data_IF_740504058700
#
_entry.id   IF_740504058700
#
_cell.length_a   1.000
_cell.length_b   1.000
_cell.length_c   1.000
_cell.angle_alpha   90.00
_cell.angle_beta   90.00
_cell.angle_gamma   90.00
#
_symmetry.space_group_name_H-M   'P 1'
#
loop_
_entity.id
_entity.type
_entity.pdbx_description
1 polymer ?
#
# COMPACT_ATOMS: atom_id res chain seq x y z
N UNK A 1 -12.68 -30.16 -31.67
CA UNK A 1 -12.58 -28.73 -31.38
C UNK A 1 -11.72 -27.93 -32.55
N UNK A 2 -12.13 -26.92 -32.81
CA UNK A 2 -11.59 -26.00 -33.99
C UNK A 2 -10.39 -25.12 -33.30
N UNK A 3 -9.60 -25.10 -34.26
CA UNK A 3 -8.31 -24.49 -34.25
C UNK A 3 -8.30 -23.02 -33.57
N UNK A 4 -10.11 -22.44 -33.96
CA UNK A 4 -9.73 -21.00 -34.22
C UNK A 4 -10.49 -20.59 -32.44
N UNK A 5 -11.81 -21.60 -31.69
CA UNK A 5 -11.86 -21.75 -30.88
C UNK A 5 -10.87 -22.05 -29.34
N UNK A 6 -9.73 -22.95 -29.74
CA UNK A 6 -8.47 -22.89 -28.83
C UNK A 6 -8.15 -21.50 -28.95
N UNK A 7 -7.64 -21.06 -30.03
CA UNK A 7 -6.96 -19.83 -29.80
C UNK A 7 -7.79 -18.24 -29.23
N UNK A 8 -9.11 -18.52 -29.45
CA UNK A 8 -9.61 -17.41 -28.61
C UNK A 8 -9.66 -17.40 -27.29
N UNK A 9 -9.76 -19.08 -26.51
CA UNK A 9 -9.80 -19.19 -25.16
C UNK A 9 -8.27 -18.69 -25.15
N UNK A 10 -6.97 -19.19 -25.61
CA UNK A 10 -5.67 -19.02 -25.07
C UNK A 10 -5.62 -17.53 -25.01
N UNK A 11 -6.48 -16.68 -26.07
CA UNK A 11 -6.54 -15.10 -25.81
C UNK A 11 -7.10 -14.69 -24.70
N UNK A 12 -8.04 -15.19 -24.26
CA UNK A 12 -9.00 -14.75 -23.58
C UNK A 12 -8.44 -15.35 -22.14
N UNK A 13 -8.11 -16.29 -21.70
CA UNK A 13 -6.86 -16.18 -20.96
C UNK A 13 -5.68 -16.09 -20.65
N UNK A 14 -5.15 -15.44 -21.81
CA UNK A 14 -3.74 -14.76 -21.66
C UNK A 14 -4.12 -13.05 -21.73
N UNK A 15 -5.39 -12.66 -21.52
CA UNK A 15 -5.47 -11.37 -21.93
C UNK A 15 -5.66 -10.95 -20.33
N UNK A 16 -4.84 -11.78 -19.40
CA UNK A 16 -4.94 -11.29 -18.11
C UNK A 16 -3.62 -11.28 -18.34
N UNK A 17 -2.94 -9.72 -17.62
CA UNK A 17 -1.41 -9.52 -17.88
C UNK A 17 -0.95 -10.78 -16.93
N UNK A 18 0.17 -11.75 -17.92
CA UNK A 18 1.30 -12.90 -17.29
C UNK A 18 0.66 -12.65 -15.71
N UNK A 19 0.43 -13.16 -15.33
CA UNK A 19 0.30 -13.70 -13.43
C UNK A 19 1.12 -13.76 -13.19
N UNK A 20 2.78 -14.14 -13.84
CA UNK A 20 3.95 -13.98 -13.19
C UNK A 20 4.32 -12.56 -12.87
N UNK A 21 3.97 -11.81 -13.71
CA UNK A 21 4.31 -10.22 -14.07
C UNK A 21 3.35 -9.47 -12.44
N UNK A 22 2.21 -10.23 -12.47
CA UNK A 22 1.35 -9.83 -11.51
C UNK A 22 1.83 -10.27 -9.82
N UNK A 23 2.41 -11.20 -10.17
CA UNK A 23 2.88 -12.16 -8.48
C UNK A 23 4.45 -11.04 -8.30
N UNK A 24 4.85 -11.02 -9.55
CA UNK A 24 6.12 -10.42 -9.16
C UNK A 24 6.04 -8.86 -8.38
N UNK A 25 5.18 -8.04 -9.27
CA UNK A 25 5.05 -7.07 -9.01
C UNK A 25 4.34 -6.73 -7.28
N UNK A 26 3.18 -7.56 -7.34
CA UNK A 26 2.78 -7.47 -5.96
C UNK A 26 3.82 -8.32 -4.38
N UNK A 27 4.81 -8.93 -4.70
CA UNK A 27 6.08 -9.40 -4.00
C UNK A 27 7.03 -7.80 -4.52
N UNK A 28 7.28 -7.15 -4.67
CA UNK A 28 7.58 -6.16 -4.96
C UNK A 28 7.17 -5.21 -4.52
N UNK A 29 5.97 -4.77 -4.67
CA UNK A 29 5.34 -3.50 -4.00
C UNK A 29 5.37 -4.37 -1.97
N UNK A 30 5.18 -5.43 -1.65
CA UNK A 30 5.21 -5.61 -0.40
C UNK A 30 6.34 -5.43 0.52
N UNK A 31 7.68 -5.85 -0.70
CA UNK A 31 9.11 -5.87 -0.15
C UNK A 31 9.28 -4.16 0.39
N UNK A 32 8.95 -3.66 -0.85
CA UNK A 32 9.28 -1.73 -0.83
C UNK A 32 8.61 -1.17 -0.04
N UNK A 33 6.97 -1.62 0.47
CA UNK A 33 6.87 -0.82 1.39
C UNK A 33 6.96 -1.27 2.81
N UNK A 34 7.01 -2.47 2.97
CA UNK A 34 7.99 -3.42 3.89
C UNK A 34 9.11 -2.32 4.56
N UNK A 35 10.01 -2.50 3.69
CA UNK A 35 11.29 -1.45 3.62
C UNK A 35 10.91 -0.63 4.26
N UNK A 36 10.18 0.41 3.37
CA UNK A 36 9.77 1.38 3.93
C UNK A 36 9.35 1.97 5.41
N UNK A 37 8.78 0.88 5.75
CA UNK A 37 8.16 0.55 7.28
C UNK A 37 9.12 0.41 7.97
N UNK A 38 9.81 -0.25 7.75
CA UNK A 38 10.83 -1.13 8.94
C UNK A 38 11.49 0.55 8.81
N UNK A 39 11.84 1.27 8.10
CA UNK A 39 12.96 2.35 8.61
C UNK A 39 11.92 3.55 9.32
N UNK A 40 10.81 3.89 8.67
CA UNK A 40 10.00 4.90 9.15
C UNK A 40 9.35 4.20 11.00
N UNK A 41 9.20 3.19 11.19
CA UNK A 41 9.44 2.76 12.56
C UNK A 41 10.66 3.56 13.61
N UNK A 42 11.87 2.64 12.65
CA UNK A 42 12.93 2.97 13.24
C UNK A 42 13.18 4.32 14.06
N UNK A 43 12.83 6.00 12.98
CA UNK A 43 12.90 6.70 13.01
C UNK A 43 11.83 7.29 14.27
N UNK A 44 10.56 6.61 13.99
CA UNK A 44 9.25 6.92 14.70
C UNK A 44 10.07 6.84 16.18
N UNK A 45 10.10 5.37 16.26
CA UNK A 45 10.64 4.99 17.63
C UNK A 45 11.65 6.53 18.68
N UNK A 46 12.98 6.18 17.61
CA UNK A 46 13.49 7.14 17.84
C UNK A 46 12.88 8.55 18.49
N UNK A 47 12.40 9.29 17.51
CA UNK A 47 11.86 10.73 17.79
C UNK A 47 10.64 10.35 19.19
N UNK A 48 10.33 9.37 19.32
CA UNK A 48 9.36 9.42 20.29
C UNK A 48 10.40 9.17 21.67
N UNK A 49 11.27 8.43 21.68
CA UNK A 49 12.23 8.33 22.53
C UNK A 49 13.02 9.66 23.55
N UNK A 50 13.14 10.68 22.14
CA UNK A 50 13.57 11.76 22.37
C UNK A 50 12.70 13.30 22.69
N UNK A 51 10.89 12.56 22.29
CA UNK A 51 10.08 13.87 22.76
C UNK A 51 9.97 14.55 21.68
N UNK A 52 10.66 14.19 20.55
CA UNK A 52 10.42 14.76 18.89
C UNK A 52 8.71 14.89 18.76
N UNK A 53 8.32 15.19 17.72
CA UNK A 53 6.72 15.38 16.65
C UNK A 53 7.07 14.54 15.70
N UNK A 54 6.27 13.43 16.15
CA UNK A 54 6.15 12.65 14.89
C UNK A 54 5.06 12.75 14.17
N UNK A 55 4.24 13.22 14.30
CA UNK A 55 2.78 13.86 13.24
C UNK A 55 3.05 13.74 12.09
N UNK A 56 3.96 14.61 11.24
CA UNK A 56 4.16 15.15 10.16
C UNK A 56 4.70 13.81 9.28
N UNK A 57 5.67 13.21 10.01
CA UNK A 57 6.47 11.97 9.93
C UNK A 57 5.41 10.67 9.71
N UNK A 58 4.38 10.54 10.67
CA UNK A 58 3.11 9.37 10.37
C UNK A 58 2.14 9.66 9.54
N UNK A 59 2.09 10.86 9.62
CA UNK A 59 0.76 11.31 8.24
C UNK A 59 1.34 11.40 7.33
N UNK A 60 2.63 11.34 6.59
CA UNK A 60 3.20 11.35 5.03
C UNK A 60 3.09 9.96 4.85
N UNK A 61 3.77 9.18 5.93
CA UNK A 61 3.69 7.92 5.79
C UNK A 61 2.92 6.77 5.74
N UNK A 62 2.19 7.03 6.40
CA UNK A 62 0.48 6.10 6.29
C UNK A 62 -0.70 6.12 5.07
N UNK A 63 -0.69 7.78 4.97
CA UNK A 63 -0.98 8.23 3.55
C UNK A 63 -0.15 7.04 2.27
N UNK A 64 0.74 7.13 2.64
CA UNK A 64 1.49 6.36 1.20
C UNK A 64 1.29 4.98 1.59
N UNK A 65 0.94 4.36 2.29
CA UNK A 65 0.26 3.02 2.69
C UNK A 65 -1.31 2.97 2.31
N UNK A 66 -1.70 3.96 2.89
CA UNK A 66 -3.31 4.32 2.58
C UNK A 66 -3.75 4.15 0.97
N UNK A 67 -2.93 4.76 0.53
CA UNK A 67 -2.56 4.76 -0.86
C UNK A 67 -2.60 3.63 -1.96
N UNK A 68 -1.49 3.11 -1.13
CA UNK A 68 -1.38 1.41 -1.82
C UNK A 68 -2.16 0.45 -1.48
N UNK A 69 -2.69 0.71 -0.31
CA UNK A 69 -3.90 -0.19 -0.02
C UNK A 69 -5.14 -0.53 -0.95
N UNK A 70 -5.40 0.60 -1.22
CA UNK A 70 -6.40 1.18 -2.57
C UNK A 70 -6.00 0.93 -3.36
N UNK A 71 -4.89 0.70 -4.02
CA UNK A 71 -4.14 0.65 -5.18
C UNK A 71 -4.40 -0.79 -5.56
N UNK A 72 -4.00 -1.66 -4.68
CA UNK A 72 -3.83 -3.33 -4.65
C UNK A 72 -5.31 -3.37 -4.40
N UNK A 73 -6.49 -2.66 -4.09
CA UNK A 73 -7.72 -3.35 -3.71
C UNK A 73 -8.34 -3.12 -5.38
N UNK A 74 -8.39 -1.82 -5.99
CA UNK A 74 -8.55 -2.11 -7.33
C UNK A 74 -7.82 -2.48 -8.35
N UNK A 75 -6.47 -2.92 -8.08
CA UNK A 75 -5.41 -3.95 -9.42
C UNK A 75 -5.73 -5.52 -8.82
N UNK A 76 -5.98 -5.69 -7.76
CA UNK A 76 -5.83 -7.20 -7.52
C UNK A 76 -7.12 -7.85 -6.75
N UNK A 77 -8.01 -6.64 -6.49
CA UNK A 77 -9.35 -7.33 -5.41
C UNK A 77 -8.98 -7.67 -4.27
N UNK A 78 -8.02 -7.49 -3.47
CA UNK A 78 -7.46 -7.78 -2.10
C UNK A 78 -8.74 -7.23 -1.45
N UNK A 79 -9.32 -7.83 -0.44
CA UNK A 79 -9.98 -7.31 0.66
C UNK A 79 -9.45 -6.61 1.49
N UNK A 80 -8.08 -7.33 1.83
CA UNK A 80 -7.21 -6.99 3.17
C UNK A 80 -6.87 -5.89 2.89
N UNK A 81 -6.23 -5.38 1.25
CA UNK A 81 -6.13 -4.04 0.90
C UNK A 81 -6.47 -2.56 1.13
N UNK A 82 -7.99 -2.94 1.26
CA UNK A 82 -8.88 -1.88 1.63
C UNK A 82 -8.77 -2.06 3.57
N UNK A 83 -8.74 -3.28 4.08
CA UNK A 83 -8.60 -2.73 5.21
C UNK A 83 -7.31 -2.32 5.65
N UNK A 84 -6.68 -2.86 5.31
CA UNK A 84 -4.99 -1.79 5.60
C UNK A 84 -5.05 -0.62 5.07
N UNK A 85 -5.93 -0.68 4.32
CA UNK A 85 -5.61 0.92 3.76
C UNK A 85 -6.82 2.19 4.38
N UNK A 86 -7.70 1.66 4.43
CA UNK A 86 -8.80 2.11 5.52
C UNK A 86 -7.88 2.59 7.40
N UNK A 87 -7.51 1.70 7.56
CA UNK A 87 -6.94 1.70 8.88
C UNK A 87 -5.68 2.52 8.62
N UNK A 88 -4.53 2.61 7.60
CA UNK A 88 -3.67 3.56 7.48
C UNK A 88 -4.34 4.85 7.45
N UNK A 89 -5.41 4.89 6.30
CA UNK A 89 -6.22 6.47 6.28
C UNK A 89 -6.36 6.90 7.57
N UNK A 90 -7.23 6.14 8.65
CA UNK A 90 -7.81 6.81 9.93
C UNK A 90 -6.56 7.46 10.27
N UNK A 91 -5.41 6.37 10.67
CA UNK A 91 -3.51 6.81 11.30
C UNK A 91 -3.44 8.32 10.54
N UNK A 92 -3.50 8.51 9.42
CA UNK A 92 -2.42 9.63 8.38
C UNK A 92 -3.29 10.71 8.42
N UNK A 93 -4.93 10.50 9.21
CA UNK A 93 -6.00 12.03 9.59
C UNK A 93 -5.78 12.12 11.22
N UNK A 94 -5.69 10.97 11.79
CA UNK A 94 -5.08 11.65 13.40
C UNK A 94 -3.83 12.36 13.64
N UNK A 95 -3.01 11.68 13.05
CA UNK A 95 -1.73 12.43 12.79
C UNK A 95 -1.35 13.73 12.20
N UNK A 96 -2.38 13.64 10.80
CA UNK A 96 -2.30 15.19 10.26
C UNK A 96 -3.06 16.08 11.37
N UNK A 97 -3.90 15.57 11.88
CA UNK A 97 -4.80 16.54 12.75
C UNK A 97 -3.89 17.02 13.91
N UNK A 98 -3.04 15.65 14.38
CA UNK A 98 -2.29 16.17 15.63
C UNK A 98 -0.98 17.40 15.18
N UNK A 99 -0.36 17.31 13.91
CA UNK A 99 0.13 18.20 13.40
C UNK A 99 -0.51 19.41 13.36
N UNK A 100 -1.27 19.75 12.90
CA UNK A 100 -2.39 21.02 12.64
C UNK A 100 -2.55 21.74 13.92
N UNK A 101 -3.00 21.09 14.80
CA UNK A 101 -3.31 21.44 16.01
C UNK A 101 -2.26 21.70 17.59
N UNK A 102 -1.45 21.09 16.91
CA UNK A 102 0.15 21.68 17.28
C UNK A 102 0.80 22.60 16.85
N UNK A 103 0.91 22.94 16.14
CA UNK A 103 1.11 23.98 14.87
C UNK A 103 0.17 25.40 14.91
N UNK A 104 -1.55 25.37 15.31
CA UNK A 104 -1.99 26.37 15.74
C UNK A 104 -1.63 27.02 17.12
#
# INVERSE_FOLDING_TARGET
MDKEEILEKNRKDNRGADERFRILNQRQSVVMVGAMLAMWLILFLWNVFRGLDTSQGGAIMLSGVAAMGFWQFHQYRMKAGIFFGVLAAFGAVSFAAKYIMGTM
#
